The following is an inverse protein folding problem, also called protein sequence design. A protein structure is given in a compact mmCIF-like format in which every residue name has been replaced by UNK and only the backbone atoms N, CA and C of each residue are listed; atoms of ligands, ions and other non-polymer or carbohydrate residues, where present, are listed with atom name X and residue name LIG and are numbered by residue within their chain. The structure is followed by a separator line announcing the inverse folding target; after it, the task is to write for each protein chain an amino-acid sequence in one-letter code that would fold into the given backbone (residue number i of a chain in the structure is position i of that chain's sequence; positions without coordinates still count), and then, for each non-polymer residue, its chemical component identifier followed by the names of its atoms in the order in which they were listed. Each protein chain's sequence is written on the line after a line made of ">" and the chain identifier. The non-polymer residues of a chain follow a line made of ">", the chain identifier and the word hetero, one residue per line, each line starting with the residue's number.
data_IF_200240219037
#
_entry.id   IF_200240219037
#
_cell.length_a   1.000
_cell.length_b   1.000
_cell.length_c   1.000
_cell.angle_alpha   90.00
_cell.angle_beta   90.00
_cell.angle_gamma   90.00
#
_symmetry.space_group_name_H-M   'P 1'
#
loop_
_entity.id
_entity.type
_entity.pdbx_description
1 polymer ?
#
# COMPACT_ATOMS: atom_id res chain seq x y z
N UNK A 1 49.46 37.11 37.30
CA UNK A 1 49.21 38.16 35.89
C UNK A 1 47.71 37.65 35.24
N UNK A 2 46.60 38.45 35.55
CA UNK A 2 45.56 37.91 34.66
C UNK A 2 46.18 37.83 32.65
N UNK A 3 45.28 36.92 32.13
CA UNK A 3 45.06 36.78 31.36
C UNK A 3 43.49 36.60 30.57
N UNK A 4 43.36 37.21 29.33
CA UNK A 4 41.98 37.24 29.00
C UNK A 4 42.08 36.19 27.54
N UNK A 5 40.90 34.94 27.61
CA UNK A 5 40.77 34.00 26.83
C UNK A 5 38.76 34.80 25.99
N UNK A 6 39.40 35.35 24.96
CA UNK A 6 38.51 35.52 24.23
C UNK A 6 37.71 34.67 23.36
N UNK A 7 36.30 33.97 23.76
CA UNK A 7 35.26 32.97 23.35
C UNK A 7 34.75 33.76 22.22
N UNK A 8 35.16 33.03 21.01
CA UNK A 8 34.23 33.41 19.39
C UNK A 8 33.19 32.27 18.65
N UNK A 9 32.62 32.26 18.92
CA UNK A 9 31.50 31.74 18.41
C UNK A 9 31.49 31.42 16.80
N UNK A 10 32.00 32.00 15.90
CA UNK A 10 32.90 31.50 14.59
C UNK A 10 31.60 31.43 13.39
N UNK A 11 30.60 32.20 14.05
CA UNK A 11 29.43 32.15 12.44
C UNK A 11 28.96 33.21 12.05
N UNK A 12 28.65 33.76 10.80
CA UNK A 12 27.57 34.92 10.64
C UNK A 12 26.38 35.53 11.75
N UNK A 13 26.33 36.14 11.94
CA UNK A 13 25.40 36.89 12.85
C UNK A 13 25.54 36.14 14.61
N UNK A 14 26.73 35.65 14.85
CA UNK A 14 26.98 35.64 16.30
C UNK A 14 26.83 36.72 17.44
N UNK A 15 26.75 36.28 18.19
CA UNK A 15 26.86 37.17 19.37
C UNK A 15 28.23 37.77 19.34
N UNK A 16 28.67 39.17 20.20
CA UNK A 16 29.85 39.60 20.12
C UNK A 16 30.78 38.84 21.20
N UNK A 17 32.14 38.39 20.56
CA UNK A 17 33.08 37.27 21.47
C UNK A 17 32.69 37.82 22.96
N UNK A 18 32.76 36.71 24.06
CA UNK A 18 32.55 36.67 25.42
C UNK A 18 34.19 36.62 25.84
N UNK A 19 34.60 37.63 27.20
CA UNK A 19 36.40 37.49 27.33
C UNK A 19 35.60 36.80 28.52
N UNK A 20 36.97 36.04 29.17
CA UNK A 20 36.27 35.44 30.09
C UNK A 20 38.05 35.49 31.07
N UNK A 21 38.57 36.29 32.15
CA UNK A 21 39.67 36.64 32.59
C UNK A 21 39.52 35.50 33.38
N UNK A 22 40.96 34.70 33.07
CA UNK A 22 41.78 33.63 34.18
C UNK A 22 42.85 34.26 34.45
N UNK A 23 43.62 33.10 35.79
CA UNK A 23 44.70 33.29 36.17
C UNK A 23 46.08 32.92 35.23
N UNK A 24 47.24 33.40 35.00
CA UNK A 24 48.08 33.30 33.98
C UNK A 24 48.82 32.02 34.93
N UNK A 25 48.36 31.02 34.36
CA UNK A 25 48.44 29.19 34.50
C UNK A 25 47.50 28.51 34.60
N UNK A 26 46.12 28.86 34.82
CA UNK A 26 45.30 28.46 34.77
C UNK A 26 44.63 27.20 33.90
N UNK A 27 43.79 27.15 33.65
CA UNK A 27 43.11 26.29 32.58
C UNK A 27 41.70 27.37 32.38
N UNK A 28 41.46 26.73 31.33
CA UNK A 28 39.92 27.54 31.05
C UNK A 28 38.86 26.21 31.38
N UNK A 29 37.72 27.17 32.07
CA UNK A 29 36.89 26.93 32.01
C UNK A 29 35.49 27.40 31.59
N UNK A 30 34.99 26.45 30.84
CA UNK A 30 33.59 27.87 29.95
C UNK A 30 32.90 26.36 30.14
N UNK A 31 31.15 26.86 29.78
CA UNK A 31 30.19 26.20 29.33
C UNK A 31 30.76 25.98 27.74
N UNK A 32 30.01 24.58 27.63
CA UNK A 32 29.86 24.75 25.83
C UNK A 32 29.22 25.09 25.60
N UNK A 33 29.24 26.46 24.27
CA UNK A 33 28.36 26.90 24.00
C UNK A 33 27.43 26.03 22.90
N UNK A 34 26.27 27.08 22.42
CA UNK A 34 24.58 26.46 21.87
C UNK A 34 24.47 27.00 21.00
N UNK A 35 24.07 25.96 19.78
CA UNK A 35 23.74 26.95 18.50
C UNK A 35 22.75 25.82 17.84
N UNK A 36 21.51 26.64 17.68
CA UNK A 36 20.33 25.64 17.01
C UNK A 36 20.51 25.07 15.80
N UNK A 37 20.64 23.72 15.86
CA UNK A 37 20.65 22.77 14.87
C UNK A 37 22.00 22.21 14.51
N UNK A 38 23.12 22.54 15.36
CA UNK A 38 24.66 22.64 15.14
C UNK A 38 24.74 21.57 16.39
N UNK A 39 26.05 21.00 16.44
CA UNK A 39 26.71 20.50 17.63
C UNK A 39 27.88 21.35 18.09
N UNK A 40 28.36 21.79 19.23
CA UNK A 40 30.08 21.96 19.72
C UNK A 40 30.53 21.04 18.96
N UNK A 41 31.92 20.95 18.77
CA UNK A 41 33.03 20.18 18.21
C UNK A 41 34.50 20.78 18.89
N UNK A 42 34.17 21.48 19.49
CA UNK A 42 35.32 22.15 20.35
C UNK A 42 35.73 23.63 19.83
N UNK A 43 36.88 23.98 20.93
CA UNK A 43 37.46 25.31 20.45
C UNK A 43 38.88 24.97 19.67
N UNK A 44 39.20 26.29 18.89
CA UNK A 44 40.30 26.22 18.25
C UNK A 44 41.08 27.51 18.13
N UNK A 45 42.75 27.23 17.73
CA UNK A 45 42.95 28.70 18.08
C UNK A 45 43.11 29.64 16.79
N UNK A 46 42.10 29.24 15.93
CA UNK A 46 42.39 29.85 14.26
C UNK A 46 40.65 30.27 14.22
N UNK A 47 40.00 30.99 13.20
CA UNK A 47 38.93 30.72 12.48
C UNK A 47 39.26 30.17 11.38
N UNK A 48 40.14 29.84 10.91
CA UNK A 48 39.90 28.53 10.13
C UNK A 48 39.90 27.31 10.68
N UNK A 49 39.80 27.07 11.89
CA UNK A 49 39.44 25.52 12.67
C UNK A 49 40.81 24.49 12.18
N UNK A 50 42.09 24.97 12.16
CA UNK A 50 42.90 23.99 11.87
C UNK A 50 43.32 23.07 13.09
N UNK A 51 43.88 24.45 14.21
CA UNK A 51 44.64 23.40 15.11
C UNK A 51 43.18 23.67 16.64
N UNK A 52 42.77 22.23 16.84
CA UNK A 52 42.31 21.98 17.82
C UNK A 52 43.07 22.94 19.41
N UNK A 53 42.21 23.28 19.98
CA UNK A 53 42.72 23.56 21.48
C UNK A 53 41.69 22.91 22.41
N UNK A 54 42.82 22.18 23.21
CA UNK A 54 42.89 21.50 24.64
C UNK A 54 42.34 22.17 25.68
N UNK A 55 40.99 22.62 26.63
CA UNK A 55 40.67 23.26 27.42
C UNK A 55 41.45 22.97 28.29
N UNK A 56 42.44 21.85 29.10
CA UNK A 56 43.05 21.41 29.59
C UNK A 56 45.00 21.65 29.74
N UNK A 57 44.69 22.41 28.92
CA UNK A 57 45.98 23.09 28.25
C UNK A 57 45.79 24.76 29.66
N UNK A 58 47.36 24.74 30.15
CA UNK A 58 47.52 26.08 31.06
C UNK A 58 47.59 27.21 29.89
N UNK A 59 46.69 28.28 30.46
CA UNK A 59 46.68 29.43 29.80
C UNK A 59 47.63 30.69 30.09
N UNK A 60 48.64 31.26 29.38
CA UNK A 60 49.96 31.97 30.07
C UNK A 60 49.80 33.39 29.32
N UNK A 61 49.12 33.42 28.33
CA UNK A 61 49.06 34.80 27.60
C UNK A 61 47.28 34.90 27.12
N UNK A 62 47.42 36.26 26.48
CA UNK A 62 45.56 36.63 25.90
C UNK A 62 45.76 35.63 24.35
N UNK A 63 44.65 34.85 24.48
CA UNK A 63 44.18 34.09 23.47
C UNK A 63 42.66 34.46 23.23
N UNK A 64 42.69 34.22 21.83
CA UNK A 64 41.06 34.01 21.34
C UNK A 64 41.08 32.51 20.82
N UNK A 65 39.66 32.10 20.85
CA UNK A 65 39.49 30.58 20.70
C UNK A 65 38.18 30.70 19.68
N UNK A 66 37.84 29.54 19.18
CA UNK A 66 37.05 30.08 17.71
C UNK A 66 36.13 28.36 17.76
N UNK A 67 35.04 28.91 17.82
CA UNK A 67 33.96 27.24 18.03
C UNK A 67 34.11 27.06 17.01
N UNK A 68 34.03 25.96 16.99
CA UNK A 68 33.44 24.77 15.79
C UNK A 68 32.08 23.91 16.24
N UNK A 69 31.57 24.24 14.48
CA UNK A 69 30.38 23.34 14.84
C UNK A 69 29.93 22.31 13.10
N UNK A 70 29.17 21.28 13.63
CA UNK A 70 28.63 20.58 12.74
C UNK A 70 27.35 20.78 13.01
N UNK A 71 26.92 20.70 11.56
CA UNK A 71 25.72 20.09 11.15
C UNK A 71 24.75 18.95 11.51
N UNK A 72 23.91 19.31 12.59
CA UNK A 72 23.25 18.02 13.26
C UNK A 72 22.46 17.58 12.03
N UNK A 73 22.33 15.97 11.89
CA UNK A 73 21.29 15.40 11.07
C UNK A 73 20.47 15.39 11.13
N UNK A 74 19.55 15.59 9.94
CA UNK A 74 18.26 15.57 9.62
C UNK A 74 17.64 14.36 10.99
N UNK A 75 18.01 13.30 10.93
CA UNK A 75 17.69 11.93 11.34
C UNK A 75 19.14 11.81 12.33
N UNK A 76 18.23 10.92 13.68
CA UNK A 76 19.75 10.37 14.83
C UNK A 76 19.28 8.84 14.71
N UNK A 77 20.70 8.46 15.19
CA UNK A 77 20.42 6.75 15.13
C UNK A 77 20.98 6.36 16.88
N UNK A 78 20.51 5.97 17.27
CA UNK A 78 20.98 5.00 18.70
C UNK A 78 21.35 3.52 18.65
N UNK A 79 22.45 3.25 18.56
CA UNK A 79 22.95 1.90 18.95
C UNK A 79 22.45 1.10 19.83
N UNK A 80 21.77 -0.36 19.12
CA UNK A 80 20.93 -1.09 20.47
C UNK A 80 21.98 -1.15 21.66
N UNK A 81 21.50 -1.81 22.39
CA UNK A 81 22.55 -2.20 23.54
C UNK A 81 23.35 -3.83 22.90
N UNK A 82 22.62 -4.38 22.20
CA UNK A 82 23.18 -5.79 22.00
C UNK A 82 24.39 -5.10 20.65
N UNK A 83 24.38 -4.11 19.80
CA UNK A 83 24.82 -3.77 18.96
C UNK A 83 25.18 -4.18 17.39
N UNK A 84 23.82 -4.41 17.42
CA UNK A 84 23.08 -5.37 16.29
C UNK A 84 22.15 -4.35 14.95
N UNK A 85 21.73 -3.40 15.94
CA UNK A 85 20.59 -2.71 15.14
C UNK A 85 20.71 -1.13 15.48
N UNK A 86 19.85 -0.02 15.04
CA UNK A 86 19.81 1.05 15.40
C UNK A 86 18.10 1.53 15.50
N UNK A 87 17.67 2.62 16.84
CA UNK A 87 16.59 3.25 16.84
C UNK A 87 16.87 4.48 16.13
N UNK A 88 15.89 5.08 15.69
CA UNK A 88 15.75 6.52 14.77
C UNK A 88 14.79 7.54 15.85
N UNK A 89 14.95 8.70 15.47
CA UNK A 89 14.26 9.48 15.98
C UNK A 89 15.04 10.88 15.12
N UNK A 90 14.18 11.90 15.43
CA UNK A 90 14.43 13.47 14.80
C UNK A 90 15.65 14.12 15.27
N UNK A 91 16.41 14.21 14.04
CA UNK A 91 17.64 15.61 14.46
C UNK A 91 17.25 16.55 14.02
N UNK A 92 17.55 17.61 13.20
CA UNK A 92 17.32 18.69 12.62
C UNK A 92 15.74 18.81 11.69
N UNK A 93 15.37 17.86 11.34
CA UNK A 93 13.88 17.37 10.63
C UNK A 93 13.18 18.29 11.09
N UNK A 94 12.43 19.16 9.75
CA UNK A 94 11.63 20.05 10.25
C UNK A 94 10.19 20.28 8.41
N UNK A 95 9.83 18.93 8.88
CA UNK A 95 8.51 18.84 7.79
C UNK A 95 8.52 18.42 6.77
N UNK A 96 7.63 17.88 6.32
CA UNK A 96 7.37 17.21 5.11
C UNK A 96 7.51 16.23 4.72
N UNK A 97 8.33 14.81 3.88
CA UNK A 97 8.22 13.76 3.85
C UNK A 97 9.00 12.94 4.57
N UNK A 98 8.96 12.26 5.57
CA UNK A 98 10.11 11.44 6.24
C UNK A 98 10.19 10.46 5.81
N UNK A 99 11.62 9.77 5.52
CA UNK A 99 11.58 8.33 4.83
C UNK A 99 12.49 8.01 5.77
N UNK A 100 12.19 7.07 6.57
CA UNK A 100 13.09 6.13 7.64
C UNK A 100 13.65 4.94 6.82
N UNK A 101 15.18 5.28 7.05
CA UNK A 101 15.98 4.13 6.14
C UNK A 101 15.77 2.70 6.92
N UNK A 102 15.48 1.96 5.86
CA UNK A 102 15.96 0.26 6.73
C UNK A 102 17.34 -0.26 7.30
N UNK A 103 18.53 0.69 7.31
CA UNK A 103 20.25 0.49 7.71
C UNK A 103 20.76 1.92 7.51
N UNK A 104 21.23 1.62 8.80
CA UNK A 104 22.10 2.90 9.23
C UNK A 104 23.67 2.26 9.47
N UNK A 105 24.37 2.74 8.81
CA UNK A 105 26.18 1.70 9.05
C UNK A 105 26.24 0.57 8.95
N UNK A 106 25.55 0.19 7.86
CA UNK A 106 25.17 -1.87 7.49
C UNK A 106 24.47 -2.20 8.57
N UNK A 107 24.01 -1.78 9.65
CA UNK A 107 23.43 -2.79 10.67
C UNK A 107 21.78 -2.26 10.31
N UNK A 108 20.81 -3.07 10.19
CA UNK A 108 19.59 -2.37 10.25
C UNK A 108 18.83 -1.68 11.31
N UNK A 109 17.75 -0.39 10.86
CA UNK A 109 16.88 0.24 11.69
C UNK A 109 16.07 -0.50 11.98
N UNK A 110 15.71 -1.22 13.82
CA UNK A 110 14.33 -1.69 13.97
C UNK A 110 13.36 -0.94 14.55
N UNK A 111 13.86 0.27 15.30
CA UNK A 111 12.71 0.77 16.06
C UNK A 111 13.31 2.57 16.06
N UNK A 112 11.78 2.54 15.38
CA UNK A 112 11.30 4.18 15.54
C UNK A 112 10.87 4.79 17.46
N UNK A 113 11.95 5.52 17.95
CA UNK A 113 12.12 5.91 19.63
C UNK A 113 10.24 6.42 19.80
N UNK A 114 10.25 6.52 20.94
CA UNK A 114 8.81 6.96 21.64
C UNK A 114 8.86 8.30 21.38
N UNK A 115 7.95 9.08 20.99
CA UNK A 115 7.89 10.32 20.38
C UNK A 115 8.72 11.27 19.80
N UNK A 116 9.69 10.19 18.94
CA UNK A 116 11.35 10.20 17.83
C UNK A 116 10.67 11.01 16.63
N UNK A 117 9.34 11.12 16.46
CA UNK A 117 9.28 12.41 15.71
C UNK A 117 7.85 13.44 15.71
N UNK A 118 7.29 13.59 16.97
CA UNK A 118 6.46 14.23 17.72
C UNK A 118 6.65 15.30 17.59
N UNK A 119 5.74 15.80 16.93
CA UNK A 119 5.44 17.57 16.06
C UNK A 119 7.18 18.13 15.61
N UNK A 120 7.18 17.67 14.56
CA UNK A 120 8.46 17.74 13.68
C UNK A 120 7.96 18.08 12.18
N UNK A 121 6.45 18.26 12.23
CA UNK A 121 6.05 18.57 10.88
C UNK A 121 5.66 17.59 9.85
N UNK A 122 5.81 16.29 9.95
CA UNK A 122 6.20 15.37 8.81
C UNK A 122 4.38 15.38 8.27
N UNK A 123 4.20 15.48 6.65
CA UNK A 123 3.04 15.26 5.95
C UNK A 123 2.60 13.88 5.67
N UNK A 124 3.71 13.27 5.03
CA UNK A 124 4.01 12.19 4.81
C UNK A 124 5.26 11.20 5.82
N UNK A 125 4.91 10.04 5.80
CA UNK A 125 5.50 9.15 6.65
C UNK A 125 5.74 7.87 5.99
N UNK A 126 7.06 7.50 5.70
CA UNK A 126 7.50 5.84 5.14
C UNK A 126 8.72 5.36 6.62
N UNK A 127 8.00 4.52 6.83
CA UNK A 127 8.65 3.20 7.49
C UNK A 127 9.17 2.31 7.07
N UNK A 128 10.00 1.28 6.82
CA UNK A 128 10.17 0.56 6.12
C UNK A 128 10.03 -0.92 7.26
N UNK A 129 9.81 -2.06 6.51
CA UNK A 129 9.80 -3.48 7.39
C UNK A 129 10.90 -3.77 8.33
N UNK A 130 11.82 -3.26 7.77
CA UNK A 130 13.02 -3.98 9.04
C UNK A 130 12.63 -2.83 10.72
N UNK A 131 11.86 -2.11 10.38
CA UNK A 131 11.52 -1.43 11.79
C UNK A 131 10.28 -3.02 12.38
N UNK A 132 10.72 -3.26 13.44
CA UNK A 132 9.58 -4.12 14.31
C UNK A 132 8.76 -3.69 15.63
N UNK A 133 9.71 -2.14 15.91
CA UNK A 133 9.31 -1.49 17.32
C UNK A 133 8.70 0.01 16.61
N UNK A 134 7.90 0.57 16.65
CA UNK A 134 7.10 1.61 16.79
C UNK A 134 6.66 2.30 18.19
N UNK A 135 7.68 3.05 18.92
CA UNK A 135 7.31 3.62 20.09
C UNK A 135 5.75 4.74 20.56
N UNK A 136 5.24 4.47 21.39
CA UNK A 136 3.99 4.97 21.83
C UNK A 136 4.88 7.17 21.30
N UNK A 137 3.45 7.33 20.14
CA UNK A 137 3.06 8.57 20.29
C UNK A 137 4.41 9.23 19.11
N UNK A 138 5.53 8.08 18.55
CA UNK A 138 6.30 8.54 17.91
C UNK A 138 5.76 9.58 17.00
N UNK A 139 4.78 9.36 16.08
CA UNK A 139 4.35 10.54 15.34
C UNK A 139 3.42 11.37 15.70
N UNK A 140 3.30 11.95 17.11
CA UNK A 140 2.69 12.68 17.61
C UNK A 140 2.12 13.75 17.23
N UNK A 141 1.01 14.59 17.45
CA UNK A 141 1.20 16.27 16.69
C UNK A 141 1.75 16.42 15.51
N UNK A 142 1.62 15.70 14.23
CA UNK A 142 2.29 15.87 12.87
C UNK A 142 0.50 15.85 11.85
N UNK A 143 0.57 16.70 10.91
CA UNK A 143 -0.13 16.44 9.87
C UNK A 143 -0.26 15.66 8.82
N UNK A 144 -0.18 14.42 9.29
CA UNK A 144 0.08 13.14 8.00
C UNK A 144 -0.82 13.16 7.21
N UNK A 145 -1.18 13.16 6.39
CA UNK A 145 -1.77 13.10 5.13
C UNK A 145 -1.38 11.34 4.34
N UNK A 146 -0.49 11.19 4.40
CA UNK A 146 -0.18 9.50 3.70
C UNK A 146 1.21 8.98 5.22
N UNK A 147 0.42 7.70 4.78
CA UNK A 147 1.43 6.72 6.08
C UNK A 147 1.70 5.43 6.10
N UNK A 148 2.96 5.02 6.10
CA UNK A 148 3.19 3.64 5.24
C UNK A 148 3.93 3.25 6.76
N UNK A 149 3.55 1.94 7.07
CA UNK A 149 4.04 1.04 8.42
C UNK A 149 3.91 -0.23 8.36
N UNK A 150 5.21 -0.75 8.87
CA UNK A 150 5.05 -2.23 8.64
C UNK A 150 3.81 -2.95 9.67
N UNK A 151 3.58 -2.06 10.88
CA UNK A 151 3.10 -3.15 11.54
C UNK A 151 1.61 -1.76 12.48
N UNK A 152 0.33 -2.42 12.08
CA UNK A 152 -0.87 -1.23 13.13
C UNK A 152 -0.19 -0.93 14.42
N UNK A 153 0.52 -0.40 15.11
CA UNK A 153 0.41 -0.43 16.88
C UNK A 153 2.23 -0.04 17.09
N UNK A 154 3.03 -1.04 18.09
CA UNK A 154 3.89 -0.99 18.57
C UNK A 154 4.51 -1.79 18.09
N UNK A 155 4.13 -3.28 17.84
CA UNK A 155 4.83 -4.10 16.63
C UNK A 155 4.83 -5.43 18.19
N UNK A 156 4.55 -5.09 19.39
CA UNK A 156 4.78 -5.36 20.51
C UNK A 156 3.73 -6.37 21.46
N UNK A 157 2.71 -5.54 20.93
CA UNK A 157 1.29 -6.00 21.89
C UNK A 157 0.28 -5.01 21.72
N UNK A 158 0.43 -3.73 21.80
CA UNK A 158 -0.23 -2.29 21.30
C UNK A 158 -0.60 -2.71 19.99
N UNK A 159 -1.42 -3.59 19.34
CA UNK A 159 -2.16 -3.36 18.21
C UNK A 159 -2.88 -2.33 17.51
N UNK A 160 -2.88 -1.11 17.76
CA UNK A 160 -3.65 -0.30 17.02
C UNK A 160 -3.00 1.27 16.73
N UNK A 161 -3.63 1.54 15.74
CA UNK A 161 -2.90 2.47 14.80
C UNK A 161 -2.61 4.06 16.01
N UNK A 162 -3.92 4.37 17.00
CA UNK A 162 -3.78 5.68 17.79
C UNK A 162 -2.28 5.57 18.75
N UNK A 163 -2.00 4.19 19.24
CA UNK A 163 -0.82 4.34 19.98
C UNK A 163 0.32 4.63 19.33
N UNK A 164 0.56 4.83 18.03
CA UNK A 164 2.07 5.38 17.89
C UNK A 164 1.55 6.95 17.37
N UNK A 165 0.37 7.49 18.11
CA UNK A 165 -0.06 9.15 17.90
C UNK A 165 -0.10 9.18 19.47
N UNK A 166 -0.25 8.51 20.25
CA UNK A 166 0.61 8.55 21.69
C UNK A 166 -0.84 8.36 22.18
N UNK A 167 -2.11 7.52 22.01
CA UNK A 167 -2.92 7.09 22.36
C UNK A 167 -3.19 5.96 23.41
N UNK A 168 -3.34 5.65 24.53
CA UNK A 168 -3.07 4.45 25.40
C UNK A 168 -4.41 3.71 25.20
N UNK A 169 -5.40 3.57 24.42
CA UNK A 169 -6.40 2.70 23.88
C UNK A 169 -6.74 3.12 22.36
N UNK A 170 -7.41 2.04 21.73
CA UNK A 170 -8.06 1.80 20.76
C UNK A 170 -8.75 2.83 20.52
N UNK A 171 -9.72 2.68 21.65
CA UNK A 171 -10.47 3.76 21.51
C UNK A 171 -10.49 5.60 21.21
N UNK A 172 -9.29 5.75 21.41
CA UNK A 172 -9.03 7.35 21.50
C UNK A 172 -8.19 7.27 19.95
N UNK A 173 -9.51 7.13 19.02
CA UNK A 173 -9.07 7.20 17.23
C UNK A 173 -8.70 9.10 17.54
N UNK A 174 -9.47 9.80 18.08
CA UNK A 174 -9.03 11.20 17.87
C UNK A 174 -7.06 12.01 18.06
N UNK A 175 -6.67 10.90 18.50
CA UNK A 175 -5.17 10.91 18.57
C UNK A 175 -4.42 11.08 16.90
N UNK A 176 -4.81 10.03 16.32
CA UNK A 176 -4.85 9.84 14.96
C UNK A 176 -5.20 11.43 14.30
N UNK A 177 -4.05 11.74 13.29
CA UNK A 177 -4.88 13.04 12.71
C UNK A 177 -5.62 13.02 11.59
N UNK A 178 -6.79 13.81 11.56
CA UNK A 178 -8.00 13.88 10.63
C UNK A 178 -7.15 14.36 9.27
N UNK A 179 -6.18 14.32 9.15
CA UNK A 179 -5.96 14.70 7.67
C UNK A 179 -5.32 13.65 6.87
N UNK A 180 -4.95 11.95 7.49
CA UNK A 180 -4.38 11.15 7.36
C UNK A 180 -5.39 10.36 6.29
N UNK A 181 -5.12 10.20 4.84
CA UNK A 181 -6.24 9.76 3.95
C UNK A 181 -5.83 8.65 3.42
N UNK A 182 -4.09 8.24 3.55
CA UNK A 182 -3.83 7.06 2.99
C UNK A 182 -3.04 6.10 3.73
N UNK A 183 -3.49 5.11 3.98
CA UNK A 183 -2.60 4.05 5.34
C UNK A 183 -2.23 3.00 4.34
N UNK A 184 -0.81 2.42 4.19
CA UNK A 184 -0.18 1.14 3.90
C UNK A 184 0.66 1.01 5.11
N UNK A 185 -0.01 -0.72 5.30
CA UNK A 185 0.65 -1.79 6.13
C UNK A 185 1.02 -2.66 5.56
N UNK A 186 2.28 -2.70 6.11
CA UNK A 186 3.50 -3.81 5.20
C UNK A 186 3.37 -4.73 6.30
N UNK A 187 4.52 -5.54 6.08
CA UNK A 187 4.43 -6.94 6.56
C UNK A 187 3.68 -8.15 5.90
N UNK A 188 3.68 -9.11 6.72
CA UNK A 188 2.75 -10.20 6.51
C UNK A 188 1.83 -10.71 7.27
N UNK A 189 1.88 -10.23 8.40
CA UNK A 189 0.50 -10.16 9.37
C UNK A 189 -0.57 -9.79 9.48
N UNK A 190 -2.02 -10.53 9.31
CA UNK A 190 -3.16 -9.66 9.41
C UNK A 190 -3.23 -8.98 10.30
N UNK A 191 -4.25 -7.45 10.15
CA UNK A 191 -3.87 -6.91 11.53
C UNK A 191 -5.04 -7.61 12.60
N UNK A 192 -4.64 -6.95 13.92
CA UNK A 192 -6.00 -7.28 14.63
C UNK A 192 -6.93 -6.46 14.61
N UNK A 193 -7.99 -7.09 15.91
CA UNK A 193 -9.55 -6.27 15.43
C UNK A 193 -9.80 -5.09 15.92
N UNK A 194 -10.48 -4.36 15.64
CA UNK A 194 -9.95 -2.69 16.03
C UNK A 194 -9.02 -2.35 15.94
N UNK A 195 -7.94 -2.36 15.32
CA UNK A 195 -6.37 -1.68 15.08
C UNK A 195 -6.91 -0.48 14.24
N UNK A 196 -7.74 -0.21 13.94
CA UNK A 196 -8.53 1.48 12.92
C UNK A 196 -9.69 1.81 13.86
N UNK A 197 -10.02 1.26 14.81
CA UNK A 197 -11.42 1.50 15.37
C UNK A 197 -11.67 3.25 15.63
N UNK A 198 -12.95 3.48 15.03
CA UNK A 198 -13.50 4.83 15.07
C UNK A 198 -12.67 5.81 14.05
N UNK A 199 -11.96 5.30 13.20
CA UNK A 199 -11.36 6.25 12.00
C UNK A 199 -11.96 6.40 11.07
N UNK A 200 -12.68 6.98 10.60
CA UNK A 200 -13.92 6.97 9.40
C UNK A 200 -13.51 8.01 8.34
N UNK A 201 -12.54 8.40 8.71
CA UNK A 201 -11.53 9.84 7.61
C UNK A 201 -10.71 9.14 6.50
N UNK A 202 -10.25 7.66 6.27
CA UNK A 202 -9.70 7.30 5.84
C UNK A 202 -9.86 7.04 4.29
N UNK A 203 -9.29 7.73 3.04
CA UNK A 203 -10.01 7.28 1.81
C UNK A 203 -9.09 5.85 0.89
N UNK A 204 -7.91 5.42 1.24
CA UNK A 204 -7.00 4.43 0.91
C UNK A 204 -6.24 4.06 1.63
N UNK A 205 -6.82 1.98 1.81
CA UNK A 205 -6.02 1.27 2.76
C UNK A 205 -5.53 0.42 2.22
N UNK A 206 -4.31 0.05 2.24
CA UNK A 206 -3.70 -1.34 2.17
C UNK A 206 -3.57 -2.18 3.23
N UNK A 207 -3.60 -3.30 3.08
CA UNK A 207 -3.11 -4.46 4.56
C UNK A 207 -2.22 -5.09 3.92
N UNK A 208 -1.98 -6.06 4.63
CA UNK A 208 -1.12 -7.27 3.72
C UNK A 208 -1.35 -8.03 3.51
N UNK A 209 -2.92 -8.83 4.45
CA UNK A 209 -3.88 -9.90 4.67
C UNK A 209 -4.68 -9.09 4.72
N UNK A 210 -5.84 -10.24 5.51
CA UNK A 210 -7.04 -9.72 6.56
C UNK A 210 -6.97 -11.12 7.54
N UNK A 211 -6.83 -12.03 6.85
CA UNK A 211 -7.11 -13.41 8.06
C UNK A 211 -8.51 -13.32 7.65
N UNK A 212 -8.98 -13.74 9.10
CA UNK A 212 -10.39 -13.87 9.41
C UNK A 212 -11.53 -13.15 9.85
N UNK A 213 -10.76 -11.70 9.36
CA UNK A 213 -11.32 -10.30 9.82
C UNK A 213 -11.60 -10.21 8.72
N UNK A 214 -13.36 -9.27 9.38
CA UNK A 214 -13.56 -8.38 8.10
C UNK A 214 -13.01 -7.18 8.33
N UNK A 215 -13.66 -5.95 7.38
CA UNK A 215 -13.17 -4.85 7.15
C UNK A 215 -13.50 -3.95 8.70
N UNK A 216 -14.74 -4.26 8.49
CA UNK A 216 -15.67 -3.85 9.63
C UNK A 216 -15.54 -3.94 10.74
N UNK A 217 -14.83 -5.43 11.32
CA UNK A 217 -14.12 -5.80 12.57
C UNK A 217 -12.75 -5.00 12.87
N UNK A 218 -12.09 -4.59 11.82
CA UNK A 218 -10.66 -3.76 11.96
C UNK A 218 -11.08 -2.02 12.49
N UNK A 219 -12.17 -1.76 11.59
CA UNK A 219 -12.38 -0.59 12.67
C UNK A 219 -13.43 -0.59 13.57
N UNK A 220 -13.66 -1.57 14.52
CA UNK A 220 -14.28 -1.65 15.24
C UNK A 220 -16.01 -2.12 15.12
N UNK A 221 -16.64 -2.07 14.19
CA UNK A 221 -17.75 -2.45 13.41
C UNK A 221 -18.33 -1.21 13.24
N UNK A 222 -19.68 -1.52 12.55
CA UNK A 222 -19.89 0.13 12.10
C UNK A 222 -20.06 0.64 10.96
N UNK A 223 -20.58 2.00 10.68
CA UNK A 223 -19.92 2.44 8.91
C UNK A 223 -18.68 3.30 8.88
N UNK A 224 -17.75 2.82 9.96
CA UNK A 224 -16.68 3.68 9.91
C UNK A 224 -15.76 3.68 8.29
N UNK A 225 -16.20 2.16 7.39
CA UNK A 225 -15.84 2.00 6.17
C UNK A 225 -16.22 2.65 5.09
N UNK A 226 -17.31 2.66 5.31
CA UNK A 226 -17.64 3.80 4.51
C UNK A 226 -17.06 4.90 3.44
N UNK A 227 -16.07 5.35 4.21
CA UNK A 227 -15.56 6.55 2.92
C UNK A 227 -14.39 6.01 2.56
N UNK A 228 -14.16 4.16 2.32
CA UNK A 228 -12.67 3.98 2.03
C UNK A 228 -13.07 3.39 0.22
N UNK A 229 -12.71 4.42 -0.33
CA UNK A 229 -12.47 4.46 -2.06
C UNK A 229 -12.05 3.39 -2.62
N UNK A 230 -10.49 3.00 -2.36
CA UNK A 230 -9.25 2.30 -3.04
C UNK A 230 -9.15 1.19 -1.58
N UNK A 231 -8.92 0.28 -2.14
CA UNK A 231 -9.09 -1.11 -1.04
C UNK A 231 -7.47 -1.79 -1.25
N UNK A 232 -7.20 -2.34 -0.46
CA UNK A 232 -5.72 -3.63 -1.23
C UNK A 232 -5.65 -4.69 -0.24
N UNK A 233 -5.49 -5.67 -0.73
CA UNK A 233 -5.12 -6.67 0.39
C UNK A 233 -4.12 -7.16 -0.75
N UNK A 234 -2.84 -7.75 -0.08
CA UNK A 234 -1.76 -7.95 -0.95
C UNK A 234 -1.31 -9.35 -0.50
N UNK A 235 -2.17 -9.78 0.03
CA UNK A 235 -1.53 -11.51 0.45
C UNK A 235 -2.30 -11.85 1.59
N UNK A 236 -2.14 -13.55 2.04
CA UNK A 236 -3.07 -13.80 2.93
C UNK A 236 -3.69 -15.15 1.83
N UNK A 237 -3.80 -16.53 2.96
CA UNK A 237 -4.61 -17.72 2.48
C UNK A 237 -5.32 -17.88 2.14
N UNK A 238 -6.94 -16.80 2.84
CA UNK A 238 -8.07 -16.88 2.55
C UNK A 238 -8.45 -15.44 2.95
N UNK A 239 -9.75 -15.10 1.92
CA UNK A 239 -11.17 -14.18 2.38
C UNK A 239 -12.01 -14.88 2.93
N UNK A 240 -12.52 -14.23 4.16
CA UNK A 240 -13.90 -14.89 4.43
C UNK A 240 -15.49 -14.16 3.57
N UNK A 241 -16.29 -15.12 3.60
CA UNK A 241 -17.75 -14.76 2.92
C UNK A 241 -18.13 -13.31 3.86
N UNK A 242 -17.81 -12.33 3.27
CA UNK A 242 -18.78 -10.95 3.74
C UNK A 242 -17.33 -9.78 4.33
N UNK A 243 -16.16 -10.54 4.01
CA UNK A 243 -14.87 -9.72 4.87
C UNK A 243 -15.18 -8.14 4.30
N UNK A 244 -15.72 -8.29 3.14
CA UNK A 244 -15.83 -6.92 2.50
C UNK A 244 -16.98 -5.92 2.62
N UNK A 245 -18.13 -6.29 3.55
CA UNK A 245 -19.65 -6.43 3.33
C UNK A 245 -19.46 -4.74 4.11
N UNK A 246 -20.35 -3.38 3.35
CA UNK A 246 -20.28 -2.43 3.91
C UNK A 246 -19.22 -1.23 2.88
N UNK A 247 -18.38 -1.64 2.53
CA UNK A 247 -17.45 -1.09 1.83
C UNK A 247 -18.34 -0.21 0.77
N UNK A 248 -19.22 1.11 0.98
CA UNK A 248 -20.21 1.43 0.07
C UNK A 248 -19.33 2.04 -1.25
N UNK A 249 -18.30 3.46 -0.83
CA UNK A 249 -17.69 4.40 -1.35
C UNK A 249 -16.51 3.29 -2.49
N UNK A 250 -16.35 2.11 -2.30
CA UNK A 250 -15.16 1.62 -3.25
C UNK A 250 -15.54 1.79 -4.67
N UNK A 251 -14.38 2.15 -4.89
CA UNK A 251 -14.54 2.62 -6.56
C UNK A 251 -13.03 1.16 -7.26
N UNK A 252 -11.82 1.35 -6.34
CA UNK A 252 -10.85 0.17 -6.73
C UNK A 252 -10.94 -0.90 -5.73
N UNK A 253 -10.41 -1.99 -5.94
CA UNK A 253 -10.16 -3.08 -5.23
C UNK A 253 -9.06 -3.91 -5.69
N UNK A 254 -7.50 -4.33 -4.93
CA UNK A 254 -6.84 -5.01 -4.99
C UNK A 254 -6.90 -5.98 -4.15
N UNK A 255 -7.12 -7.32 -4.76
CA UNK A 255 -7.48 -8.47 -3.96
C UNK A 255 -5.82 -9.80 -4.47
N UNK A 256 -5.43 -10.66 -3.65
CA UNK A 256 -4.48 -11.59 -3.64
C UNK A 256 -5.28 -12.41 -4.78
N UNK A 257 -6.16 -12.91 -5.41
CA UNK A 257 -7.00 -13.91 -5.37
C UNK A 257 -8.22 -13.65 -5.89
N UNK A 258 -9.49 -14.42 -6.39
CA UNK A 258 -10.67 -14.04 -6.73
C UNK A 258 -11.49 -15.26 -6.03
N UNK A 259 -12.36 -14.40 -5.44
CA UNK A 259 -13.40 -15.33 -4.00
C UNK A 259 -12.70 -15.89 -2.57
N UNK A 260 -12.67 -16.93 -1.83
CA UNK A 260 -11.85 -16.94 -0.68
C UNK A 260 -10.76 -17.29 -0.63
N UNK A 261 -10.15 -18.30 -1.23
CA UNK A 261 -8.86 -18.52 -1.35
C UNK A 261 -8.67 -18.79 -3.37
N UNK A 262 -6.96 -19.15 -3.60
CA UNK A 262 -6.64 -18.96 -4.64
C UNK A 262 -7.35 -20.20 -5.19
N UNK A 263 -7.65 -21.24 -4.62
CA UNK A 263 -8.42 -22.49 -5.76
C UNK A 263 -9.34 -22.74 -5.18
N UNK A 264 -10.37 -22.10 -4.91
CA UNK A 264 -11.61 -22.36 -4.37
C UNK A 264 -12.59 -22.00 -5.80
N UNK A 265 -13.41 -23.24 -6.65
CA UNK A 265 -14.36 -23.17 -6.59
C UNK A 265 -15.86 -23.62 -6.38
N UNK A 266 -16.86 -22.99 -7.40
CA UNK A 266 -18.45 -23.19 -6.38
C UNK A 266 -18.93 -21.81 -6.00
N UNK A 267 -19.30 -21.46 -5.03
CA UNK A 267 -19.35 -20.36 -4.33
C UNK A 267 -18.45 -19.61 -3.90
N UNK A 268 -17.57 -20.30 -3.29
CA UNK A 268 -16.59 -19.95 -2.62
C UNK A 268 -15.40 -18.98 -4.07
N UNK A 269 -15.54 -19.72 -4.86
CA UNK A 269 -14.39 -19.20 -5.88
C UNK A 269 -15.50 -18.02 -6.91
N UNK A 270 -16.73 -17.30 -6.39
CA UNK A 270 -17.24 -16.48 -6.54
C UNK A 270 -16.92 -14.79 -6.15
N UNK A 271 -16.22 -13.97 -7.32
CA UNK A 271 -15.78 -12.51 -6.84
C UNK A 271 -17.15 -12.03 -5.75
N UNK A 272 -18.37 -12.40 -5.96
CA UNK A 272 -18.97 -11.53 -4.95
C UNK A 272 -18.78 -12.42 -3.56
N UNK A 273 -18.68 -13.45 -3.11
CA UNK A 273 -18.22 -14.22 -2.04
C UNK A 273 -17.87 -13.04 -1.09
N UNK A 274 -16.59 -12.46 -0.96
CA UNK A 274 -15.86 -11.82 -0.26
C UNK A 274 -16.83 -10.27 0.27
N UNK A 275 -18.01 -10.23 -0.48
CA UNK A 275 -18.65 -8.94 -0.29
C UNK A 275 -20.48 -9.85 0.65
N UNK A 276 -20.10 -11.08 0.43
CA UNK A 276 -21.57 -11.50 1.36
C UNK A 276 -22.70 -11.38 0.45
N UNK A 277 -23.69 -12.26 1.08
CA UNK A 277 -25.27 -12.17 0.65
C UNK A 277 -26.32 -11.18 1.59
N UNK A 278 -25.53 -10.34 2.46
CA UNK A 278 -26.70 -9.49 2.88
C UNK A 278 -26.21 -7.79 2.49
N UNK A 279 -27.55 -7.28 1.91
CA UNK A 279 -27.57 -6.12 1.74
C UNK A 279 -27.31 -4.89 2.33
N UNK A 280 -26.64 -3.64 1.99
CA UNK A 280 -25.94 -2.57 2.94
C UNK A 280 -26.18 -1.36 1.73
N UNK A 281 -26.22 0.21 2.35
CA UNK A 281 -26.55 1.05 1.69
C UNK A 281 -25.16 1.27 0.59
N UNK A 282 -25.57 1.51 -0.72
CA UNK A 282 -24.87 1.92 -2.14
C UNK A 282 -24.08 0.96 -2.49
N UNK A 283 -24.57 -0.83 -1.62
CA UNK A 283 -24.89 -2.03 -2.88
C UNK A 283 -25.94 -2.39 -3.70
N UNK A 284 -25.42 -3.21 -4.86
CA UNK A 284 -26.38 -3.71 -5.50
C UNK A 284 -26.43 -5.00 -5.33
N UNK A 285 -27.56 -5.52 -5.88
CA UNK A 285 -27.49 -7.09 -5.88
C UNK A 285 -26.92 -7.61 -7.35
N UNK A 286 -26.18 -8.81 -7.26
CA UNK A 286 -25.62 -9.55 -7.89
C UNK A 286 -25.77 -10.82 -8.39
N UNK A 287 -26.24 -11.79 -9.10
CA UNK A 287 -26.48 -12.89 -8.96
C UNK A 287 -25.65 -13.77 -10.10
N UNK A 288 -24.67 -14.53 -9.20
CA UNK A 288 -23.13 -15.28 -10.19
C UNK A 288 -24.21 -16.62 -10.26
N UNK A 289 -23.83 -17.67 -11.48
CA UNK A 289 -23.91 -19.01 -11.26
C UNK A 289 -22.54 -19.23 -11.73
N UNK A 290 -22.14 -20.53 -12.08
CA UNK A 290 -21.28 -21.40 -12.51
C UNK A 290 -21.44 -21.76 -13.46
N UNK A 291 -22.56 -21.56 -14.20
CA UNK A 291 -22.26 -22.15 -15.68
C UNK A 291 -23.01 -21.54 -16.60
N UNK A 292 -23.14 -21.08 -18.22
CA UNK A 292 -23.86 -20.08 -18.83
C UNK A 292 -25.51 -20.86 -18.57
N UNK A 293 -25.94 -22.19 -17.72
CA UNK A 293 -27.33 -22.18 -18.22
C UNK A 293 -27.98 -21.69 -16.28
N UNK A 294 -26.67 -21.45 -15.87
CA UNK A 294 -27.28 -20.67 -14.58
C UNK A 294 -27.64 -19.04 -14.92
N UNK A 295 -27.21 -18.61 -15.81
CA UNK A 295 -27.27 -17.50 -16.07
C UNK A 295 -28.82 -16.82 -16.37
N UNK A 296 -28.85 -18.04 -17.26
CA UNK A 296 -30.66 -18.03 -17.70
C UNK A 296 -31.25 -18.85 -16.88
N UNK A 297 -31.25 -19.17 -15.48
CA UNK A 297 -31.97 -19.89 -14.30
C UNK A 297 -31.26 -18.97 -13.20
N UNK A 298 -32.22 -17.98 -12.86
CA UNK A 298 -31.47 -17.08 -11.76
C UNK A 298 -31.76 -17.28 -10.58
N UNK A 299 -32.25 -18.38 -10.49
CA UNK A 299 -33.06 -19.18 -9.56
C UNK A 299 -32.09 -20.37 -8.95
N UNK A 300 -31.21 -20.51 -9.56
CA UNK A 300 -29.55 -21.82 -9.11
C UNK A 300 -28.36 -20.66 -9.03
N UNK A 301 -28.68 -19.74 -9.36
CA UNK A 301 -26.98 -18.56 -8.92
C UNK A 301 -27.50 -18.17 -7.12
N UNK A 302 -25.81 -18.13 -7.26
CA UNK A 302 -26.10 -17.44 -5.76
C UNK A 302 -26.09 -15.96 -5.44
N UNK A 303 -26.18 -15.25 -4.72
CA UNK A 303 -26.76 -13.51 -4.23
C UNK A 303 -26.00 -13.19 -3.54
N UNK A 304 -25.20 -11.79 -3.96
CA UNK A 304 -24.59 -11.20 -3.51
C UNK A 304 -24.58 -9.86 -3.32
N UNK A 305 -24.14 -8.91 -2.45
CA UNK A 305 -24.42 -7.53 -2.98
C UNK A 305 -22.81 -6.51 -2.95
N UNK A 306 -22.36 -6.15 -3.97
CA UNK A 306 -21.34 -5.73 -4.08
C UNK A 306 -21.59 -4.36 -4.57
N UNK A 307 -20.10 -3.32 -4.17
CA UNK A 307 -20.81 -1.41 -4.18
C UNK A 307 -20.56 -1.50 -5.47
N UNK A 308 -22.20 -0.44 -5.26
CA UNK A 308 -22.37 0.72 -6.73
C UNK A 308 -21.21 1.41 -7.48
N UNK A 309 -20.47 1.30 -6.85
CA UNK A 309 -19.22 2.22 -7.03
C UNK A 309 -18.30 1.72 -7.73
N UNK A 310 -17.92 0.35 -7.53
CA UNK A 310 -16.73 -0.53 -7.96
C UNK A 310 -16.64 -0.76 -9.48
N UNK A 311 -15.35 -0.15 -10.00
CA UNK A 311 -15.02 -0.02 -11.37
C UNK A 311 -13.87 -0.66 -11.55
N UNK A 312 -12.91 -0.50 -10.70
CA UNK A 312 -11.87 -1.55 -11.02
C UNK A 312 -11.46 -2.49 -9.97
N UNK A 313 -10.66 -3.77 -10.77
CA UNK A 313 -10.17 -5.00 -10.15
C UNK A 313 -8.80 -4.95 -10.45
N UNK A 314 -8.44 -5.50 -9.56
CA UNK A 314 -6.57 -5.76 -9.68
C UNK A 314 -6.66 -7.14 -9.02
N UNK A 315 -6.25 -7.99 -9.58
CA UNK A 315 -6.21 -9.91 -9.33
C UNK A 315 -4.76 -9.91 -9.22
N UNK A 316 -4.13 -10.09 -8.25
CA UNK A 316 -2.67 -10.41 -7.88
C UNK A 316 -2.41 -11.92 -8.38
N UNK A 317 -2.74 -12.53 -8.05
CA UNK A 317 -2.46 -13.57 -8.25
C UNK A 317 -3.69 -15.03 -8.65
N UNK A 318 -3.50 -16.26 -8.95
CA UNK A 318 -4.30 -17.53 -9.29
C UNK A 318 -5.36 -16.97 -10.81
N UNK A 319 -6.06 -18.48 -10.80
CA UNK A 319 -6.97 -18.78 -11.64
C UNK A 319 -8.22 -17.75 -11.53
N UNK A 320 -8.91 -17.78 -12.55
CA UNK A 320 -10.43 -17.04 -12.41
C UNK A 320 -11.31 -18.11 -13.08
N UNK A 321 -12.45 -18.69 -11.95
CA UNK A 321 -13.02 -19.51 -11.96
C UNK A 321 -14.83 -19.46 -12.79
N UNK A 322 -15.54 -20.71 -12.93
CA UNK A 322 -16.34 -20.48 -13.66
C UNK A 322 -17.01 -19.77 -12.94
N UNK A 323 -18.41 -18.65 -13.69
CA UNK A 323 -18.96 -17.43 -13.34
C UNK A 323 -18.52 -16.31 -12.30
N UNK A 324 -17.01 -16.85 -11.70
CA UNK A 324 -16.75 -15.64 -11.03
C UNK A 324 -16.74 -14.03 -10.79
N UNK A 325 -16.69 -13.29 -12.24
CA UNK A 325 -17.39 -12.43 -12.04
C UNK A 325 -18.41 -11.70 -13.09
N UNK A 326 -19.53 -13.09 -13.47
CA UNK A 326 -20.95 -12.94 -13.76
C UNK A 326 -21.96 -12.24 -13.25
N UNK A 327 -22.07 -11.50 -14.01
CA UNK A 327 -23.55 -9.88 -14.02
C UNK A 327 -22.43 -8.80 -13.18
N UNK A 328 -21.36 -8.82 -12.74
CA UNK A 328 -20.33 -7.86 -12.20
C UNK A 328 -20.79 -6.42 -13.23
N UNK A 329 -22.31 -5.89 -13.47
CA UNK A 329 -22.47 -4.58 -14.37
C UNK A 329 -21.93 -3.64 -14.20
N UNK A 330 -21.04 -3.32 -13.35
CA UNK A 330 -20.72 -1.96 -12.62
C UNK A 330 -19.45 -1.91 -13.26
N UNK A 331 -18.22 -3.29 -13.19
CA UNK A 331 -16.95 -3.37 -13.02
C UNK A 331 -16.38 -2.82 -14.34
N UNK A 332 -15.58 -1.70 -14.94
CA UNK A 332 -14.96 -1.27 -15.69
C UNK A 332 -13.86 -1.90 -16.43
N UNK A 333 -12.90 -2.00 -15.40
CA UNK A 333 -11.69 -2.96 -15.75
C UNK A 333 -11.70 -4.20 -14.65
N UNK A 334 -10.88 -5.20 -15.01
CA UNK A 334 -9.94 -6.22 -14.76
C UNK A 334 -8.68 -6.28 -14.66
N UNK A 335 -7.74 -6.32 -14.63
CA UNK A 335 -6.23 -6.04 -13.97
C UNK A 335 -5.35 -6.89 -13.40
N UNK A 336 -4.70 -8.06 -13.88
CA UNK A 336 -4.06 -9.27 -13.66
C UNK A 336 -2.40 -8.47 -12.97
N UNK A 337 -1.80 -8.60 -12.13
CA UNK A 337 -0.47 -8.28 -11.68
C UNK A 337 0.54 -9.11 -12.64
N UNK A 338 1.05 -8.29 -13.59
CA UNK A 338 2.14 -8.45 -14.37
C UNK A 338 3.07 -10.37 -13.76
N UNK A 339 3.18 -10.43 -12.58
CA UNK A 339 4.02 -11.65 -11.84
C UNK A 339 2.58 -13.01 -12.03
N UNK A 340 1.44 -12.17 -11.98
CA UNK A 340 0.12 -13.63 -11.90
C UNK A 340 0.30 -15.05 -12.38
N UNK A 341 0.46 -16.03 -11.66
CA UNK A 341 0.36 -17.27 -12.25
C UNK A 341 -1.07 -17.57 -13.09
N UNK A 342 -1.76 -16.57 -13.49
CA UNK A 342 -3.25 -17.40 -13.89
C UNK A 342 -2.88 -18.04 -15.18
N UNK A 343 -3.68 -18.88 -14.80
CA UNK A 343 -3.58 -20.30 -16.43
C UNK A 343 -5.31 -20.39 -16.42
N UNK A 344 -6.00 -20.18 -16.49
CA UNK A 344 -7.70 -20.48 -16.33
C UNK A 344 -8.52 -19.45 -16.04
N UNK A 345 -8.99 -19.14 -17.26
CA UNK A 345 -10.13 -18.31 -17.22
C UNK A 345 -11.63 -19.17 -17.66
N UNK A 346 -12.26 -19.12 -16.55
CA UNK A 346 -13.70 -20.42 -16.81
C UNK A 346 -14.37 -20.34 -17.46
N UNK A 347 -15.59 -20.94 -17.50
CA UNK A 347 -17.19 -21.23 -17.45
C UNK A 347 -18.15 -19.74 -17.77
N UNK A 348 -18.40 -18.77 -18.30
CA UNK A 348 -19.18 -17.83 -17.76
C UNK A 348 -18.84 -17.01 -17.46
N UNK A 349 -17.29 -16.80 -17.12
CA UNK A 349 -16.44 -15.83 -15.83
C UNK A 349 -16.81 -14.45 -16.34
N UNK A 350 -17.31 -13.92 -17.36
CA UNK A 350 -17.45 -12.86 -17.28
C UNK A 350 -18.78 -12.53 -17.88
N UNK A 351 -19.20 -13.62 -18.07
CA UNK A 351 -20.99 -13.01 -18.73
C UNK A 351 -21.85 -12.12 -17.90
N UNK A 352 -22.46 -11.12 -18.85
CA UNK A 352 -23.22 -10.48 -18.22
C UNK A 352 -22.12 -9.32 -17.79
N UNK A 353 -20.87 -9.49 -17.59
CA UNK A 353 -20.37 -8.05 -17.18
C UNK A 353 -20.32 -6.78 -18.21
N UNK A 354 -21.72 -6.27 -18.68
CA UNK A 354 -21.92 -5.49 -19.40
C UNK A 354 -21.20 -3.90 -19.64
N UNK A 355 -20.32 -3.41 -18.23
CA UNK A 355 -19.75 -2.40 -18.09
C UNK A 355 -18.63 -2.69 -18.30
N UNK A 356 -17.60 -3.86 -18.56
CA UNK A 356 -16.40 -4.07 -18.70
C UNK A 356 -15.68 -3.63 -20.31
N UNK A 357 -14.84 -3.03 -20.16
CA UNK A 357 -14.71 -2.02 -21.67
C UNK A 357 -13.88 -2.29 -22.49
N UNK A 358 -12.48 -3.35 -21.57
CA UNK A 358 -11.28 -3.67 -22.44
C UNK A 358 -11.17 -4.97 -21.33
N UNK A 359 -10.24 -5.88 -22.01
CA UNK A 359 -9.63 -7.19 -21.10
C UNK A 359 -8.15 -7.28 -21.82
N UNK A 360 -7.59 -7.81 -21.20
CA UNK A 360 -6.37 -8.11 -21.81
C UNK A 360 -6.05 -9.43 -21.19
N UNK A 361 -5.86 -10.48 -21.67
CA UNK A 361 -5.65 -12.27 -21.49
C UNK A 361 -4.23 -12.53 -20.77
N UNK A 362 -3.83 -12.80 -19.14
CA UNK A 362 -2.63 -12.58 -18.30
C UNK A 362 -2.09 -13.67 -20.09
N UNK A 363 -0.87 -13.73 -20.16
CA UNK A 363 0.58 -14.46 -20.96
C UNK A 363 0.54 -16.06 -20.72
N UNK A 364 -0.11 -16.13 -19.19
CA UNK A 364 -0.16 -17.59 -18.48
C UNK A 364 -1.18 -18.70 -19.03
N UNK A 365 -2.37 -17.70 -19.59
CA UNK A 365 -3.27 -18.53 -19.51
C UNK A 365 -3.61 -19.39 -21.27
N UNK A 366 -4.09 -20.79 -20.54
CA UNK A 366 -3.74 -21.82 -21.18
C UNK A 366 -5.27 -22.56 -21.79
N UNK A 367 -5.97 -21.57 -20.83
CA UNK A 367 -8.00 -22.56 -20.91
C UNK A 367 -8.62 -21.35 -21.18
N UNK A 368 -9.24 -21.07 -21.46
CA UNK A 368 -10.73 -20.12 -21.59
C UNK A 368 -11.80 -21.04 -21.19
N UNK A 369 -13.25 -20.72 -20.79
CA UNK A 369 -14.20 -21.28 -20.50
C UNK A 369 -15.34 -21.47 -21.60
N UNK A 370 -16.32 -21.80 -21.75
CA UNK A 370 -17.38 -21.63 -23.21
C UNK A 370 -17.68 -20.56 -22.03
N UNK A 371 -18.73 -19.58 -23.23
CA UNK A 371 -18.90 -18.24 -22.66
C UNK A 371 -18.12 -17.47 -22.14
N UNK A 372 -17.07 -17.32 -21.71
CA UNK A 372 -16.25 -16.42 -20.88
C UNK A 372 -16.62 -15.29 -20.57
N UNK A 373 -16.96 -14.38 -22.28
CA UNK A 373 -17.04 -13.16 -21.60
C UNK A 373 -18.64 -12.91 -23.11
N UNK A 374 -19.52 -13.62 -22.49
CA UNK A 374 -20.37 -13.71 -23.52
C UNK A 374 -21.80 -13.06 -22.78
N UNK A 375 -22.57 -11.71 -23.76
CA UNK A 375 -23.50 -10.90 -23.05
C UNK A 375 -21.86 -9.67 -22.29
N UNK A 376 -20.99 -9.56 -22.33
CA UNK A 376 -20.19 -8.60 -21.71
C UNK A 376 -20.05 -7.34 -22.51
N UNK A 377 -19.83 -6.47 -21.67
CA UNK A 377 -19.48 -4.96 -22.61
C UNK A 377 -17.86 -5.17 -23.05
N UNK A 378 -17.12 -5.69 -23.45
CA UNK A 378 -16.04 -5.14 -23.21
C UNK A 378 -15.67 -5.09 -25.81
N UNK A 379 -15.24 -3.92 -25.37
CA UNK A 379 -14.91 -3.47 -26.82
C UNK A 379 -13.83 -4.26 -27.60
N UNK A 380 -12.56 -4.08 -26.49
CA UNK A 380 -11.36 -4.23 -27.06
C UNK A 380 -10.78 -5.46 -26.10
N UNK A 381 -10.04 -6.45 -27.02
CA UNK A 381 -9.61 -7.49 -26.13
C UNK A 381 -8.40 -7.80 -26.66
N UNK A 382 -7.26 -8.37 -25.97
CA UNK A 382 -5.96 -8.88 -26.42
C UNK A 382 -5.41 -9.57 -25.70
N UNK A 383 -5.35 -11.09 -26.65
CA UNK A 383 -4.64 -12.37 -26.40
C UNK A 383 -3.39 -12.53 -26.76
N UNK A 384 -2.52 -11.82 -27.13
CA UNK A 384 -1.54 -11.70 -28.46
C UNK A 384 -0.30 -12.17 -27.60
N UNK A 385 -0.40 -11.70 -26.44
CA UNK A 385 0.92 -12.77 -25.66
C UNK A 385 0.51 -14.23 -24.95
N UNK A 386 -1.03 -14.83 -25.16
CA UNK A 386 -1.48 -15.77 -24.31
C UNK A 386 -1.35 -17.03 -25.80
N UNK A 387 0.22 -17.30 -25.63
CA UNK A 387 0.48 -18.51 -26.74
C UNK A 387 -0.16 -19.66 -26.42
N UNK A 388 -0.23 -20.09 -25.15
CA UNK A 388 -0.55 -21.72 -24.86
C UNK A 388 -2.43 -21.75 -24.99
N UNK A 389 -2.93 -20.52 -25.69
CA UNK A 389 -4.29 -20.59 -26.13
C UNK A 389 -3.99 -20.99 -27.44
N UNK A 390 -4.78 -22.57 -27.58
CA UNK A 390 -4.73 -23.26 -28.95
C UNK A 390 -6.24 -23.03 -29.25
N UNK A 391 -7.28 -22.87 -27.97
CA UNK A 391 -9.03 -22.82 -28.71
C UNK A 391 -9.67 -22.13 -28.49
N UNK A 392 -10.01 -21.03 -29.05
CA UNK A 392 -11.24 -20.58 -28.76
C UNK A 392 -12.71 -21.04 -28.54
N UNK A 393 -12.97 -21.07 -27.56
CA UNK A 393 -14.53 -21.86 -26.90
C UNK A 393 -15.38 -21.57 -27.53
N UNK A 394 -16.42 -22.47 -27.29
CA UNK A 394 -18.06 -22.22 -27.88
C UNK A 394 -18.36 -20.52 -27.05
N UNK A 395 -19.13 -19.94 -27.79
CA UNK A 395 -19.77 -18.79 -27.46
C UNK A 395 -18.80 -17.80 -26.61
N UNK A 396 -17.93 -17.78 -26.79
CA UNK A 396 -16.19 -16.96 -25.61
C UNK A 396 -16.65 -15.34 -25.86
N UNK A 397 -17.37 -15.04 -26.82
CA UNK A 397 -17.77 -13.42 -27.17
C UNK A 397 -19.09 -13.44 -27.92
N UNK A 398 -19.63 -14.67 -27.91
CA UNK A 398 -21.39 -14.69 -28.19
C UNK A 398 -21.79 -13.22 -27.17
N UNK A 399 -23.07 -12.82 -28.08
CA UNK A 399 -24.03 -11.64 -28.57
C UNK A 399 -23.04 -10.07 -27.62
N UNK A 400 -21.66 -10.35 -27.99
CA UNK A 400 -21.19 -9.26 -27.94
C UNK A 400 -20.83 -8.35 -28.50
N UNK A 401 -21.95 -7.08 -28.57
CA UNK A 401 -22.83 -6.64 -29.55
C UNK A 401 -21.76 -5.31 -30.04
N UNK A 402 -20.55 -5.01 -28.78
CA UNK A 402 -20.11 -3.92 -28.45
C UNK A 402 -18.10 -4.34 -28.96
N UNK A 403 -17.55 -5.92 -28.91
CA UNK A 403 -16.83 -5.84 -29.17
C UNK A 403 -16.37 -5.50 -30.65
N UNK A 404 -15.12 -4.59 -30.50
CA UNK A 404 -15.18 -3.85 -31.75
C UNK A 404 -13.48 -4.67 -32.62
N UNK A 405 -12.43 -4.30 -31.78
CA UNK A 405 -11.14 -5.35 -31.84
C UNK A 405 -10.85 -6.31 -30.95
N UNK A 406 -10.13 -7.29 -31.63
CA UNK A 406 -10.03 -8.32 -30.91
C UNK A 406 -7.90 -8.57 -32.02
N UNK A 407 -6.99 -9.04 -30.23
CA UNK A 407 -5.70 -9.70 -30.90
C UNK A 407 -5.98 -11.48 -30.98
N UNK A 408 -5.92 -11.94 -31.66
CA UNK A 408 -5.73 -13.31 -31.32
C UNK A 408 -4.53 -13.92 -31.01
N UNK A 409 -4.26 -15.05 -30.24
CA UNK A 409 -2.99 -15.43 -30.07
C UNK A 409 -2.42 -16.07 -31.81
N UNK A 410 -1.00 -16.14 -31.49
CA UNK A 410 -0.25 -17.24 -32.78
C UNK A 410 -0.76 -18.35 -33.25
N UNK A 411 -0.65 -19.10 -31.71
CA UNK A 411 -0.45 -20.79 -31.98
C UNK A 411 -2.02 -20.83 -31.81
N UNK A 412 -3.15 -20.46 -32.05
CA UNK A 412 -4.61 -20.43 -32.24
C UNK A 412 -4.94 -21.95 -33.07
N UNK A 413 -5.34 -22.87 -33.05
CA UNK A 413 -5.75 -23.65 -34.14
C UNK A 413 -7.39 -23.45 -33.97
N UNK A 414 -7.96 -23.56 -33.23
CA UNK A 414 -9.34 -23.60 -33.78
C UNK A 414 -10.74 -22.53 -33.08
N UNK A 415 -11.57 -22.19 -33.92
CA UNK A 415 -12.48 -21.27 -33.00
C UNK A 415 -13.55 -22.26 -33.54
N UNK A 416 -13.79 -22.45 -32.00
CA UNK A 416 -15.32 -23.20 -31.94
C UNK A 416 -16.64 -22.91 -32.14
N UNK A 417 -17.94 -23.37 -32.40
CA UNK A 417 -18.98 -23.14 -32.69
C UNK A 417 -19.39 -21.59 -32.06
N UNK A 418 -19.97 -20.67 -32.65
CA UNK A 418 -20.65 -19.53 -32.04
C UNK A 418 -19.91 -18.70 -31.53
N UNK A 419 -18.20 -18.67 -31.43
CA UNK A 419 -17.38 -17.84 -30.90
C UNK A 419 -17.70 -16.74 -30.96
N UNK A 420 -18.32 -15.76 -31.63
CA UNK A 420 -17.99 -14.48 -32.39
C UNK A 420 -19.78 -14.30 -32.36
N UNK A 421 -20.59 -15.35 -32.46
CA UNK A 421 -21.97 -15.10 -32.80
C UNK A 421 -22.90 -13.78 -32.25
N UNK A 422 -22.99 -13.14 -33.40
CA UNK A 422 -23.30 -11.39 -32.98
C UNK A 422 -22.75 -10.46 -32.37
N UNK A 423 -21.62 -10.80 -32.30
CA UNK A 423 -20.53 -9.40 -32.20
C UNK A 423 -20.50 -8.24 -33.66
N UNK A 424 -21.95 -7.65 -33.54
CA UNK A 424 -21.97 -7.18 -34.54
C UNK A 424 -20.92 -5.48 -34.51
N UNK A 425 -20.09 -5.52 -33.38
CA UNK A 425 -19.47 -4.26 -33.90
C UNK A 425 -18.22 -4.73 -34.60
N UNK A 426 -17.85 -6.18 -34.28
CA UNK A 426 -16.53 -6.62 -34.63
C UNK A 426 -16.48 -6.64 -36.39
N UNK A 427 -15.93 -5.98 -37.34
CA UNK A 427 -15.50 -5.54 -38.68
C UNK A 427 -14.65 -6.06 -39.59
N UNK A 428 -13.31 -6.25 -38.63
CA UNK A 428 -12.36 -6.98 -39.11
C UNK A 428 -11.73 -7.31 -38.09
N UNK A 429 -11.28 -8.97 -38.40
CA UNK A 429 -10.55 -9.85 -37.34
C UNK A 429 -8.91 -10.43 -38.20
N UNK A 430 -8.22 -10.45 -37.39
CA UNK A 430 -7.03 -10.89 -38.43
C UNK A 430 -7.09 -12.47 -37.82
N UNK A 431 -7.17 -13.51 -38.41
CA UNK A 431 -7.07 -14.89 -38.03
C UNK A 431 -5.59 -15.73 -38.30
N UNK A 432 -5.71 -16.00 -37.23
CA UNK A 432 -3.61 -16.32 -37.38
C UNK A 432 -3.47 -17.67 -38.65
N UNK A 433 -2.40 -18.26 -39.02
CA UNK A 433 -1.90 -18.61 -40.57
C UNK A 433 -2.23 -20.19 -39.31
N UNK A 434 -2.02 -20.45 -38.24
CA UNK A 434 -2.19 -21.37 -37.26
C UNK A 434 -3.64 -22.10 -37.23
N UNK A 435 -4.74 -21.56 -37.47
CA UNK A 435 -6.14 -21.93 -37.30
C UNK A 435 -6.20 -22.52 -38.72
N UNK A 436 -6.93 -23.96 -38.49
CA UNK A 436 -7.24 -24.78 -39.19
C UNK A 436 -8.31 -25.10 -38.70
N UNK A 437 -9.35 -24.91 -37.72
CA UNK A 437 -10.53 -25.20 -37.66
C UNK A 437 -11.51 -23.93 -37.56
N UNK A 438 -12.73 -23.69 -38.27
CA UNK A 438 -13.85 -22.69 -37.73
C UNK A 438 -15.34 -23.62 -37.60
N UNK A 439 -15.73 -23.66 -36.27
CA UNK A 439 -16.94 -24.02 -35.92
C UNK A 439 -18.60 -23.74 -36.70
N UNK A 440 -19.43 -23.84 -36.42
CA UNK A 440 -20.46 -23.53 -37.10
C UNK A 440 -20.80 -22.42 -36.46
N UNK A 441 -21.34 -21.46 -37.16
CA UNK A 441 -22.04 -19.74 -36.45
C UNK A 441 -21.30 -19.12 -36.22
N UNK A 442 -19.74 -19.20 -36.16
CA UNK A 442 -18.70 -19.06 -35.33
C UNK A 442 -18.39 -17.48 -35.11
N UNK A 443 -19.19 -17.01 -36.91
CA UNK A 443 -19.27 -15.50 -37.21
C UNK A 443 -20.62 -15.03 -37.07
#
# INVERSE_FOLDING_TARGET
>A
MQVDVTLNLNYDGAPAPTVVSIAEGETLYAENPTRDEYEFKGWYLEATLETPFDVTTQINEDITLYAKWEVLPELRFELSADGNSYSVFAGTFKGGELVIPATYEGKPVTEVKAEGFKNVGATKVYVPDSVTKIGKGAFAENNITELTVPVLGDGQGNAFLAYIFGADSADNASAVPETLRKLVVGGNAAPAANALKGIDWLNDLTLPALGDLSVANLFGGGDYITGIEIFAVLGGDSIEKGALAGMSALKELTVPFVGATKNDTGEEGLFGYIFGSDSYSGSFEIKSGLSAEDYISPELCFTFYVPQGLKKVTVLDGDVFDGAFMNMRTLTEVVFADDADTTYIGEAAFMGATALEGFTVPAGVSIVGDYAFCFSGVRTVDMSEADEITVLPEYIFGENTRLATISLPENLVTIEGYAFYMASALKNIVIPDSVTTIGEYAF
#
